data_IF_821496002642
#
_entry.id   IF_821496002642
#
_cell.length_a   1.000
_cell.length_b   1.000
_cell.length_c   1.000
_cell.angle_alpha   90.00
_cell.angle_beta   90.00
_cell.angle_gamma   90.00
#
_symmetry.space_group_name_H-M   'P 1'
#
loop_
_entity.id
_entity.type
_entity.pdbx_description
1 polymer ?
#
# COMPACT_ATOMS: atom_id res chain seq x y z
N UNK A 1 46.70 -34.76 -19.94
CA UNK A 1 47.83 -33.73 -19.73
C UNK A 1 46.12 -32.46 -19.66
N UNK A 2 45.16 -32.84 -19.89
CA UNK A 2 43.87 -32.20 -19.94
C UNK A 2 43.43 -31.86 -18.96
N UNK A 3 42.76 -33.03 -18.13
CA UNK A 3 41.75 -32.98 -17.14
C UNK A 3 42.57 -32.13 -15.89
N UNK A 4 44.00 -31.98 -15.33
CA UNK A 4 44.07 -30.95 -14.13
C UNK A 4 44.27 -29.71 -14.77
N UNK A 5 44.37 -29.19 -15.94
CA UNK A 5 43.80 -27.50 -15.63
C UNK A 5 42.61 -27.26 -15.66
N UNK A 6 42.04 -27.75 -16.06
CA UNK A 6 40.02 -27.79 -16.04
C UNK A 6 39.81 -28.11 -14.50
N UNK A 7 40.26 -28.97 -13.49
CA UNK A 7 39.76 -29.15 -12.44
C UNK A 7 40.71 -28.35 -11.25
N UNK A 8 41.81 -27.34 -11.80
CA UNK A 8 42.45 -26.24 -10.88
C UNK A 8 41.27 -25.57 -11.45
N UNK A 9 41.54 -25.00 -12.43
CA UNK A 9 40.31 -23.58 -13.48
C UNK A 9 38.71 -23.83 -12.40
N UNK A 10 38.40 -24.97 -12.27
CA UNK A 10 37.08 -25.33 -11.76
C UNK A 10 37.15 -24.79 -9.98
N UNK A 11 38.30 -25.37 -9.57
CA UNK A 11 38.58 -25.21 -7.81
C UNK A 11 38.64 -23.21 -7.81
N UNK A 12 39.73 -23.22 -9.02
CA UNK A 12 39.61 -21.37 -8.46
C UNK A 12 38.03 -20.51 -8.72
N UNK A 13 37.73 -21.16 -9.50
CA UNK A 13 36.28 -20.24 -9.77
C UNK A 13 35.38 -20.35 -8.82
N UNK A 14 35.38 -21.84 -8.31
CA UNK A 14 34.43 -22.18 -6.79
C UNK A 14 34.86 -21.20 -5.90
N UNK A 15 36.01 -21.16 -5.50
CA UNK A 15 36.73 -20.72 -4.72
C UNK A 15 36.57 -18.84 -4.29
N UNK A 16 36.12 -18.33 -5.57
CA UNK A 16 36.39 -16.98 -5.97
C UNK A 16 34.67 -17.22 -6.18
N UNK A 17 34.01 -17.32 -6.39
CA UNK A 17 32.17 -17.52 -6.35
C UNK A 17 32.14 -17.49 -5.18
N UNK A 18 32.84 -18.10 -3.65
CA UNK A 18 32.32 -18.46 -2.36
C UNK A 18 33.13 -17.30 -1.32
N UNK A 19 34.39 -16.78 -2.01
CA UNK A 19 34.58 -15.43 -1.52
C UNK A 19 33.77 -14.21 -2.05
N UNK A 20 33.33 -13.77 -3.14
CA UNK A 20 32.16 -13.17 -3.51
C UNK A 20 30.88 -13.29 -3.04
N UNK A 21 30.34 -14.02 -2.74
CA UNK A 21 29.59 -14.83 -2.04
C UNK A 21 29.00 -14.02 -0.64
N UNK A 22 30.32 -14.71 -0.12
CA UNK A 22 30.31 -14.14 0.81
C UNK A 22 30.06 -12.52 1.79
N UNK A 23 31.14 -11.65 0.27
CA UNK A 23 31.27 -9.96 0.83
C UNK A 23 30.04 -9.68 -0.16
N UNK A 24 29.39 -10.15 -0.92
CA UNK A 24 28.08 -9.77 -1.26
C UNK A 24 26.48 -9.89 -0.27
N UNK A 25 27.09 -10.78 0.11
CA UNK A 25 25.86 -11.72 1.35
C UNK A 25 26.34 -10.19 2.49
N UNK A 26 27.10 -9.92 2.99
CA UNK A 26 27.59 -8.95 3.88
C UNK A 26 27.22 -7.67 3.52
N UNK A 27 27.31 -7.28 2.24
CA UNK A 27 26.64 -5.76 1.90
C UNK A 27 25.60 -5.64 1.45
N UNK A 28 24.59 -6.84 1.64
CA UNK A 28 23.35 -7.08 1.34
C UNK A 28 22.61 -7.04 2.58
N UNK A 29 23.31 -7.77 3.78
CA UNK A 29 23.17 -8.12 4.74
C UNK A 29 23.06 -6.50 5.34
N UNK A 30 23.99 -6.20 5.57
CA UNK A 30 24.73 -4.53 6.04
C UNK A 30 23.05 -3.52 5.70
N UNK A 31 22.86 -3.14 4.65
CA UNK A 31 22.51 -1.86 3.69
C UNK A 31 21.22 -2.43 3.42
N UNK A 32 20.84 -3.66 3.54
CA UNK A 32 19.43 -4.44 3.28
C UNK A 32 18.80 -4.29 4.70
N UNK A 33 19.08 -4.40 5.98
CA UNK A 33 18.64 -4.34 6.94
C UNK A 33 18.70 -2.95 7.78
N UNK A 34 19.49 -1.68 7.38
CA UNK A 34 19.72 -0.96 7.54
C UNK A 34 18.33 0.36 6.77
N UNK A 35 18.69 -0.35 5.40
CA UNK A 35 17.33 0.13 4.48
C UNK A 35 15.75 -0.25 4.98
N UNK A 36 15.70 -1.27 5.32
CA UNK A 36 14.45 -1.68 5.47
C UNK A 36 14.04 -1.26 7.35
N UNK A 37 15.13 -1.21 8.03
CA UNK A 37 14.80 -0.45 9.63
C UNK A 37 14.34 1.09 9.24
N UNK A 38 15.01 1.56 8.39
CA UNK A 38 14.67 3.21 8.11
C UNK A 38 13.35 2.67 6.90
N UNK A 39 13.21 2.32 6.40
CA UNK A 39 11.92 2.38 5.90
C UNK A 39 10.68 2.43 6.61
N UNK A 40 10.61 1.33 7.92
CA UNK A 40 10.02 0.78 8.37
C UNK A 40 9.69 2.04 9.47
N UNK A 41 10.55 2.46 10.20
CA UNK A 41 10.25 3.51 11.28
C UNK A 41 9.71 4.97 10.15
N UNK A 42 9.91 5.14 9.28
CA UNK A 42 9.40 6.36 8.19
C UNK A 42 7.82 6.25 8.33
N UNK A 43 7.97 4.50 7.57
CA UNK A 43 6.57 4.54 6.98
C UNK A 43 5.48 4.30 8.20
N UNK A 44 6.03 4.00 9.44
CA UNK A 44 5.30 3.18 10.72
C UNK A 44 4.79 5.14 11.13
N UNK A 45 4.91 6.23 10.31
CA UNK A 45 4.55 7.66 11.08
C UNK A 45 2.78 7.30 10.60
N UNK A 46 1.92 8.36 11.68
CA UNK A 46 0.67 7.75 11.76
C UNK A 46 0.37 8.63 10.63
N UNK A 47 1.54 9.92 10.40
CA UNK A 47 0.95 11.04 9.50
C UNK A 47 0.88 10.40 7.79
N UNK A 48 1.86 9.44 7.52
CA UNK A 48 1.60 8.79 6.45
C UNK A 48 0.71 7.59 5.90
N UNK A 49 0.67 6.79 7.12
CA UNK A 49 -0.18 5.39 7.50
C UNK A 49 -2.15 6.06 6.44
N UNK A 50 -2.41 7.21 6.53
CA UNK A 50 -3.99 8.11 6.40
C UNK A 50 -3.44 7.49 4.44
N UNK A 51 -2.34 7.42 4.08
CA UNK A 51 -2.85 6.59 2.25
C UNK A 51 -2.41 4.82 2.64
N UNK A 52 -3.27 4.27 2.24
CA UNK A 52 -3.66 2.93 2.10
C UNK A 52 -2.27 2.23 1.42
N UNK A 53 -1.90 2.94 0.35
CA UNK A 53 -0.61 2.59 -0.14
C UNK A 53 0.34 2.48 0.30
N UNK A 54 0.93 3.49 1.56
CA UNK A 54 1.70 3.26 2.24
C UNK A 54 1.85 2.18 3.76
N UNK A 55 0.91 1.52 3.57
CA UNK A 55 0.47 0.19 4.81
C UNK A 55 1.23 -1.14 4.01
N UNK A 56 0.93 -1.11 2.84
CA UNK A 56 1.47 -2.14 1.55
C UNK A 56 3.14 -2.07 1.67
N UNK A 57 3.66 -1.04 0.97
CA UNK A 57 5.16 -0.74 1.45
C UNK A 57 5.45 -0.98 2.77
N UNK A 58 5.21 -0.44 3.77
CA UNK A 58 5.49 -1.21 5.28
C UNK A 58 5.44 -2.49 5.75
N UNK A 59 4.26 -2.98 4.95
CA UNK A 59 4.10 -4.33 4.97
C UNK A 59 5.42 -5.25 4.65
N UNK A 60 5.07 -4.81 3.39
CA UNK A 60 6.50 -5.19 2.37
C UNK A 60 8.20 -4.92 3.08
N UNK A 61 8.55 -3.93 3.57
CA UNK A 61 9.23 -3.42 4.51
C UNK A 61 10.20 -4.61 6.09
N UNK A 62 8.75 -5.12 6.08
CA UNK A 62 8.59 -5.34 7.58
C UNK A 62 8.94 -7.54 7.28
N UNK A 63 8.47 -7.54 5.99
CA UNK A 63 8.37 -8.64 5.64
C UNK A 63 9.79 -9.26 4.65
N UNK A 64 10.44 -7.86 3.85
CA UNK A 64 11.94 -7.99 3.51
C UNK A 64 12.91 -8.19 4.73
N UNK A 65 12.59 -7.21 5.73
CA UNK A 65 13.64 -7.23 6.96
C UNK A 65 13.36 -8.85 7.88
N UNK A 66 12.00 -9.22 7.46
CA UNK A 66 12.54 -10.96 8.24
C UNK A 66 13.26 -12.06 6.93
N UNK A 67 12.91 -11.71 5.91
CA UNK A 67 13.97 -12.27 4.65
C UNK A 67 15.60 -12.41 5.26
N UNK A 68 15.56 -10.86 5.50
CA UNK A 68 17.28 -10.75 5.40
C UNK A 68 17.88 -11.76 7.03
N UNK A 69 16.73 -11.50 8.18
CA UNK A 69 17.39 -12.09 9.28
C UNK A 69 17.26 -13.19 9.40
N UNK A 70 16.02 -13.87 8.18
CA UNK A 70 15.91 -16.02 8.31
C UNK A 70 17.33 -16.05 7.55
N UNK A 71 17.19 -15.76 6.53
CA UNK A 71 17.89 -15.82 5.20
C UNK A 71 19.64 -16.12 5.51
N UNK A 72 19.74 -14.70 5.41
CA UNK A 72 21.31 -14.13 5.08
C UNK A 72 22.21 -14.71 6.58
N UNK A 73 22.14 -14.53 7.73
CA UNK A 73 22.81 -15.29 8.82
C UNK A 73 23.12 -16.55 8.78
N UNK A 74 22.56 -17.45 8.10
CA UNK A 74 23.00 -18.89 7.70
C UNK A 74 24.19 -18.84 6.49
N UNK A 75 24.01 -17.90 5.92
CA UNK A 75 24.94 -17.86 4.64
C UNK A 75 26.05 -17.04 5.30
N UNK A 76 26.08 -16.05 5.79
CA UNK A 76 26.96 -15.47 7.23
C UNK A 76 28.13 -16.11 7.52
N UNK A 77 27.20 -17.15 8.51
CA UNK A 77 27.95 -17.80 9.16
C UNK A 77 28.94 -19.17 8.53
N UNK A 78 28.07 -19.68 7.08
CA UNK A 78 29.01 -20.67 6.39
C UNK A 78 30.25 -19.80 5.21
N UNK A 79 29.98 -18.44 5.37
CA UNK A 79 31.44 -17.74 4.87
C UNK A 79 32.26 -17.71 5.72
N UNK A 80 32.00 -17.83 7.30
CA UNK A 80 33.10 -17.22 8.27
C UNK A 80 33.47 -18.22 9.14
N UNK A 81 32.68 -19.39 8.98
CA UNK A 81 33.33 -20.62 9.87
C UNK A 81 33.14 -22.32 9.27
N UNK A 82 33.14 -21.38 7.53
CA UNK A 82 33.25 -22.82 7.20
C UNK A 82 31.96 -23.85 7.05
N UNK A 83 31.00 -23.82 8.06
CA UNK A 83 29.92 -24.62 8.13
C UNK A 83 29.02 -23.91 8.44
N UNK A 84 27.56 -24.18 7.40
CA UNK A 84 25.86 -23.58 7.89
C UNK A 84 25.13 -24.51 7.83
N UNK A 85 24.99 -24.38 9.14
CA UNK A 85 24.26 -24.98 9.77
C UNK A 85 22.88 -25.77 9.36
N UNK A 86 21.94 -24.91 8.30
CA UNK A 86 21.51 -25.37 7.18
C UNK A 86 21.50 -26.63 6.58
N UNK A 87 22.89 -26.75 6.20
CA UNK A 87 23.22 -28.30 5.22
C UNK A 87 23.49 -29.65 6.67
N UNK A 88 22.94 -29.21 8.06
CA UNK A 88 23.47 -30.56 8.90
C UNK A 88 21.95 -30.54 9.63
N UNK A 89 21.04 -29.56 9.47
CA UNK A 89 19.83 -30.09 10.36
C UNK A 89 18.83 -30.19 9.23
N UNK A 90 17.94 -30.99 8.81
CA UNK A 90 16.86 -31.05 7.86
C UNK A 90 15.68 -30.25 8.26
N UNK A 91 15.44 -29.84 9.89
CA UNK A 91 14.13 -29.12 10.08
C UNK A 91 14.80 -27.57 9.53
N UNK A 92 16.28 -27.05 9.77
CA UNK A 92 16.23 -26.01 9.51
C UNK A 92 16.27 -25.48 7.83
N UNK A 93 17.07 -27.14 7.06
CA UNK A 93 16.89 -26.88 6.01
C UNK A 93 15.73 -26.51 4.96
N UNK A 94 14.56 -27.46 5.83
CA UNK A 94 13.17 -27.09 5.22
C UNK A 94 12.37 -25.85 5.96
N UNK A 95 12.40 -25.75 6.93
CA UNK A 95 11.88 -24.57 7.33
C UNK A 95 12.34 -23.06 6.96
N UNK A 96 13.76 -22.77 6.81
CA UNK A 96 14.22 -22.31 6.26
C UNK A 96 13.83 -21.41 4.66
N UNK A 97 13.70 -22.30 3.67
CA UNK A 97 13.53 -22.64 2.39
C UNK A 97 12.17 -22.12 2.54
N UNK A 98 11.22 -22.78 3.24
CA UNK A 98 9.41 -22.35 3.61
C UNK A 98 9.39 -21.09 3.70
N UNK A 99 9.68 -20.58 4.83
CA UNK A 99 9.63 -19.25 5.30
C UNK A 99 10.28 -17.92 4.69
N UNK A 100 11.24 -18.57 3.40
CA UNK A 100 11.97 -17.11 2.98
C UNK A 100 10.88 -16.95 1.54
N UNK A 101 10.47 -18.38 0.97
CA UNK A 101 9.85 -18.28 -0.13
C UNK A 101 8.31 -17.62 0.11
N UNK A 102 7.70 -18.09 1.46
CA UNK A 102 6.60 -16.92 1.92
C UNK A 102 6.49 -15.70 1.96
N UNK A 103 8.12 -15.01 2.49
CA UNK A 103 8.07 -13.87 2.92
C UNK A 103 8.67 -13.60 1.19
N UNK A 104 9.36 -13.99 0.59
CA UNK A 104 9.64 -13.50 -0.47
C UNK A 104 8.16 -12.95 -1.28
N UNK A 105 7.72 -13.72 -1.17
CA UNK A 105 6.37 -14.15 -2.58
C UNK A 105 5.52 -12.47 -1.65
N UNK A 106 5.00 -13.05 -0.57
CA UNK A 106 4.35 -11.74 0.65
C UNK A 106 4.94 -10.21 0.19
N UNK A 107 6.04 -10.12 0.47
CA UNK A 107 6.88 -8.76 -0.01
C UNK A 107 6.57 -8.00 -1.43
N UNK A 108 6.25 -9.03 -2.66
CA UNK A 108 6.62 -8.67 -4.05
C UNK A 108 5.06 -8.60 -4.57
N UNK A 109 4.19 -9.24 -3.70
CA UNK A 109 2.19 -9.07 -3.64
C UNK A 109 1.77 -7.90 -2.94
N UNK A 110 2.85 -7.71 -1.92
CA UNK A 110 2.11 -6.48 -1.19
C UNK A 110 2.99 -5.07 -2.11
N UNK A 111 3.72 -4.93 -2.96
CA UNK A 111 4.46 -4.26 -4.06
C UNK A 111 2.74 -4.26 -5.24
N UNK A 112 2.62 -5.02 -5.46
CA UNK A 112 1.55 -4.99 -6.31
C UNK A 112 0.66 -4.42 -5.88
N UNK A 113 0.17 -4.57 -4.71
CA UNK A 113 -1.14 -3.78 -4.28
C UNK A 113 -0.88 -2.96 -3.95
N UNK A 114 0.11 -2.32 -3.77
CA UNK A 114 0.52 -0.68 -3.46
C UNK A 114 0.38 -0.12 -5.36
N UNK A 115 0.95 -1.00 -5.78
CA UNK A 115 0.54 -0.14 -7.42
C UNK A 115 -0.92 -0.34 -7.73
N UNK A 116 -1.29 -1.14 -7.59
CA UNK A 116 -2.67 -1.22 -7.92
C UNK A 116 -3.65 -0.07 -6.91
N UNK A 117 -3.41 0.05 -5.78
CA UNK A 117 -4.03 1.06 -4.71
C UNK A 117 -3.88 2.23 -5.49
N UNK A 118 -2.55 2.14 -5.51
CA UNK A 118 -2.00 3.65 -6.21
C UNK A 118 -3.21 4.20 -7.51
N UNK A 119 -3.29 3.09 -8.24
CA UNK A 119 -4.36 2.45 -9.35
C UNK A 119 -5.29 3.71 -9.45
N UNK A 120 -6.09 3.10 -8.22
CA UNK A 120 -7.69 3.12 -7.50
C UNK A 120 -7.39 4.82 -7.13
N UNK A 121 -6.53 5.16 -6.53
CA UNK A 121 -6.51 6.19 -5.68
C UNK A 121 -6.33 7.38 -6.68
N UNK A 122 -5.43 7.37 -8.15
CA UNK A 122 -5.59 7.82 -9.00
C UNK A 122 -6.44 8.32 -9.88
N UNK A 123 -7.87 7.31 -10.18
CA UNK A 123 -9.11 6.96 -10.77
C UNK A 123 -9.82 8.43 -10.51
N UNK A 124 -10.37 9.13 -12.03
CA UNK A 124 -11.38 9.56 -11.64
C UNK A 124 -12.75 9.43 -10.99
N UNK A 125 -13.10 7.83 -11.61
CA UNK A 125 -14.29 7.63 -10.97
C UNK A 125 -14.52 7.63 -9.50
N UNK A 126 -15.05 7.86 -8.93
CA UNK A 126 -15.34 7.90 -7.45
C UNK A 126 -15.70 6.80 -6.63
N UNK A 127 -16.24 6.16 -7.23
CA UNK A 127 -16.47 4.31 -6.98
C UNK A 127 -15.31 3.72 -6.95
N UNK A 128 -14.19 3.78 -8.28
CA UNK A 128 -12.89 3.07 -7.71
C UNK A 128 -11.87 3.42 -6.83
N UNK A 129 -11.90 5.21 -6.84
CA UNK A 129 -11.10 5.80 -5.66
C UNK A 129 -11.70 5.15 -4.49
N UNK A 130 -12.83 5.01 -3.95
CA UNK A 130 -13.38 4.69 -2.85
C UNK A 130 -12.65 2.94 -2.29
N UNK A 131 -12.38 2.38 -3.40
CA UNK A 131 -11.65 1.12 -2.99
C UNK A 131 -10.08 0.99 -2.57
N UNK A 132 -9.51 2.46 -3.15
CA UNK A 132 -8.34 2.87 -2.25
C UNK A 132 -8.67 3.23 -0.20
N UNK A 133 -8.85 2.74 0.21
CA UNK A 133 -9.28 2.54 1.84
C UNK A 133 -8.41 1.55 2.67
N UNK A 134 -7.84 2.14 4.17
CA UNK A 134 -7.00 1.33 4.92
C UNK A 134 -7.65 0.10 5.42
N UNK A 135 -9.29 0.05 5.46
CA UNK A 135 -9.94 -0.91 5.51
C UNK A 135 -9.94 -2.42 4.64
N UNK A 136 -9.68 -2.23 3.25
CA UNK A 136 -9.22 -2.81 2.47
C UNK A 136 -7.46 -2.82 1.96
N UNK A 137 -6.94 -2.22 2.71
CA UNK A 137 -5.34 -2.50 2.31
C UNK A 137 -4.75 -3.46 3.70
N UNK A 138 -6.16 -3.33 4.98
CA UNK A 138 -5.70 -4.46 6.13
C UNK A 138 -6.09 -5.82 5.97
N UNK A 139 -7.27 -5.89 4.97
CA UNK A 139 -7.52 -7.04 4.46
C UNK A 139 -7.12 -7.55 3.72
N UNK A 140 -6.39 -6.88 2.38
CA UNK A 140 -5.73 -7.32 1.38
C UNK A 140 -4.11 -8.01 1.91
N UNK A 141 -3.58 -6.95 3.19
CA UNK A 141 -2.16 -7.36 3.74
C UNK A 141 -2.24 -8.63 4.22
N UNK A 142 -3.63 -8.94 4.94
CA UNK A 142 -3.33 -10.32 5.65
C UNK A 142 -3.74 -11.41 4.83
N UNK A 143 -4.62 -11.19 3.75
CA UNK A 143 -4.54 -12.56 2.76
C UNK A 143 -3.98 -12.77 2.01
N UNK A 144 -2.92 -11.72 1.49
CA UNK A 144 -1.51 -12.04 0.64
C UNK A 144 -0.50 -12.95 1.51
N UNK A 145 -0.44 -12.33 2.96
CA UNK A 145 0.09 -13.35 3.53
C UNK A 145 -0.18 -14.45 3.83
N UNK A 146 -1.38 -15.08 3.99
CA UNK A 146 -1.60 -16.19 4.13
C UNK A 146 -1.81 -16.83 2.89
N UNK A 147 -2.45 -16.45 1.96
CA UNK A 147 -1.77 -17.41 0.28
C UNK A 147 -0.50 -17.60 0.14
N UNK A 148 0.59 -16.60 0.56
CA UNK A 148 1.98 -16.87 0.05
C UNK A 148 2.57 -17.97 1.09
N UNK A 149 1.94 -18.34 2.36
CA UNK A 149 2.36 -19.44 3.10
C UNK A 149 1.44 -19.98 2.41
N UNK A 150 0.45 -20.57 2.13
CA UNK A 150 -0.72 -21.96 1.71
C UNK A 150 0.55 -22.21 0.22
N UNK A 151 0.60 -20.71 -0.65
CA UNK A 151 1.43 -21.24 -2.23
C UNK A 151 2.65 -22.40 -1.88
N UNK A 152 3.69 -21.80 -1.08
CA UNK A 152 4.44 -23.07 -0.25
C UNK A 152 4.98 -23.99 0.77
N UNK A 153 3.38 -24.34 1.10
CA UNK A 153 2.98 -25.29 1.92
C UNK A 153 3.48 -26.78 1.69
N UNK A 154 4.24 -27.22 0.33
CA UNK A 154 4.51 -27.99 0.02
C UNK A 154 6.24 -28.12 0.10
N UNK A 155 6.71 -27.17 0.24
CA UNK A 155 8.83 -26.62 0.38
C UNK A 155 9.32 -27.36 1.81
N UNK A 156 8.35 -28.17 2.78
CA UNK A 156 9.12 -29.02 3.90
C UNK A 156 9.02 -30.40 2.99
N UNK A 157 8.55 -30.63 2.39
CA UNK A 157 8.00 -31.73 1.90
C UNK A 157 8.97 -31.83 0.63
N UNK A 158 8.89 -30.85 -0.13
CA UNK A 158 10.12 -30.78 -1.33
C UNK A 158 11.39 -30.67 -1.02
N UNK A 159 12.15 -30.32 0.26
CA UNK A 159 13.87 -30.07 0.34
C UNK A 159 13.81 -31.47 1.21
N UNK A 160 15.12 -31.59 0.92
CA UNK A 160 15.85 -32.78 1.95
C UNK A 160 17.30 -32.65 2.28
N UNK A 161 18.05 -33.34 3.00
CA UNK A 161 19.65 -33.17 3.28
C UNK A 161 20.40 -33.85 2.35
N UNK A 162 21.41 -33.66 1.83
CA UNK A 162 21.98 -35.16 1.13
C UNK A 162 21.36 -35.74 0.18
N UNK A 163 20.83 -35.30 -1.29
CA UNK A 163 20.28 -35.57 -1.94
C UNK A 163 21.26 -36.04 -3.07
N UNK A 164 20.82 -37.29 -3.80
CA UNK A 164 22.32 -38.36 -4.54
C UNK A 164 22.13 -36.99 -5.52
N UNK A 165 23.50 -36.77 -5.94
CA UNK A 165 23.45 -36.02 -7.30
C UNK A 165 22.70 -34.73 -6.94
N UNK A 166 22.84 -34.14 -6.02
CA UNK A 166 22.58 -32.90 -6.04
C UNK A 166 23.97 -31.98 -5.78
N UNK A 167 23.59 -30.51 -6.06
CA UNK A 167 24.67 -29.74 -6.18
C UNK A 167 25.00 -28.66 -4.71
N UNK A 168 23.87 -28.79 -4.04
CA UNK A 168 24.38 -28.44 -3.10
C UNK A 168 23.39 -29.46 -1.70
N UNK A 169 23.69 -29.24 -0.49
CA UNK A 169 23.28 -30.52 0.65
C UNK A 169 21.83 -30.30 1.25
N UNK A 170 21.24 -28.95 1.41
CA UNK A 170 20.19 -28.74 0.94
C UNK A 170 19.40 -28.26 -0.44
N UNK A 171 18.55 -29.21 -0.89
CA UNK A 171 18.42 -29.38 -2.29
C UNK A 171 17.00 -30.07 -2.21
N UNK A 172 16.19 -29.51 -3.90
CA UNK A 172 14.95 -30.05 -3.88
C UNK A 172 15.25 -31.99 -4.00
N UNK A 173 14.36 -32.42 -3.43
CA UNK A 173 14.78 -34.08 -3.62
C UNK A 173 13.96 -34.79 -4.31
N UNK A 174 13.16 -34.18 -5.30
CA UNK A 174 12.37 -34.67 -6.70
C UNK A 174 12.68 -33.55 -8.20
N UNK A 175 12.71 -34.53 -8.94
CA UNK A 175 12.86 -33.33 -10.34
C UNK A 175 11.50 -33.08 -10.32
N UNK A 176 10.43 -33.52 -10.22
CA UNK A 176 8.99 -32.61 -9.91
C UNK A 176 9.13 -31.32 -8.99
N UNK A 177 9.91 -31.76 -8.08
CA UNK A 177 9.73 -30.57 -6.82
C UNK A 177 10.45 -29.38 -7.30
N UNK A 178 11.71 -29.69 -7.79
CA UNK A 178 12.21 -28.97 -8.72
C UNK A 178 11.79 -28.28 -9.89
N UNK A 179 10.77 -28.50 -10.49
CA UNK A 179 10.24 -28.26 -11.95
C UNK A 179 9.23 -27.36 -11.37
N UNK A 180 8.60 -27.70 -10.46
CA UNK A 180 7.46 -26.91 -9.50
C UNK A 180 7.86 -25.35 -8.82
N UNK A 181 8.72 -26.00 -7.78
CA UNK A 181 9.18 -24.72 -7.28
C UNK A 181 9.84 -23.75 -7.83
N UNK A 182 10.87 -24.29 -8.94
CA UNK A 182 11.04 -23.04 -10.30
C UNK A 182 10.40 -22.34 -10.83
N UNK A 183 9.23 -23.01 -11.17
CA UNK A 183 8.05 -22.69 -12.11
C UNK A 183 7.40 -21.51 -11.22
N UNK A 184 7.01 -21.75 -9.72
CA UNK A 184 5.81 -21.53 -9.00
C UNK A 184 6.76 -19.89 -8.29
N UNK A 185 8.22 -20.28 -8.52
CA UNK A 185 8.81 -18.95 -8.01
C UNK A 185 9.02 -18.00 -9.02
N UNK A 186 9.15 -18.43 -9.98
CA UNK A 186 9.26 -17.50 -11.72
C UNK A 186 8.23 -16.93 -11.32
N UNK A 187 6.94 -17.45 -11.89
CA UNK A 187 5.84 -17.24 -12.17
C UNK A 187 5.07 -16.05 -11.01
N UNK A 188 4.80 -16.31 -9.67
CA UNK A 188 4.92 -16.10 -8.50
C UNK A 188 5.21 -14.40 -8.36
N UNK A 189 6.45 -14.72 -8.25
CA UNK A 189 7.76 -13.67 -7.53
C UNK A 189 8.33 -12.64 -8.88
N UNK A 190 8.72 -13.01 -10.18
CA UNK A 190 8.97 -12.64 -11.15
C UNK A 190 8.14 -11.99 -12.44
N UNK A 191 7.50 -13.40 -13.12
CA UNK A 191 6.92 -12.83 -14.43
C UNK A 191 5.18 -11.93 -14.12
N UNK A 192 4.51 -12.63 -13.17
CA UNK A 192 3.38 -11.91 -13.04
C UNK A 192 3.34 -11.16 -11.88
N UNK A 193 4.24 -10.76 -11.07
CA UNK A 193 4.57 -9.24 -10.41
C UNK A 193 4.73 -8.37 -11.27
N UNK A 194 5.63 -8.52 -12.56
CA UNK A 194 6.46 -7.68 -12.76
C UNK A 194 5.25 -7.02 -14.05
N UNK A 195 4.26 -7.91 -14.93
CA UNK A 195 3.74 -7.85 -15.63
C UNK A 195 2.34 -6.96 -14.99
N UNK A 196 1.73 -7.36 -13.75
CA UNK A 196 1.02 -6.77 -13.07
C UNK A 196 1.18 -5.13 -12.80
N UNK A 197 2.72 -5.09 -12.39
CA UNK A 197 3.45 -3.49 -12.09
C UNK A 197 3.53 -2.62 -13.00
N UNK A 198 3.62 -3.50 -14.24
CA UNK A 198 3.55 -2.08 -15.19
C UNK A 198 2.32 -2.16 -15.96
N UNK A 199 1.22 -2.90 -16.11
CA UNK A 199 0.09 -2.87 -16.27
C UNK A 199 -0.90 -1.46 -15.71
N UNK A 200 -0.77 -1.79 -14.02
CA UNK A 200 -1.06 -0.86 -13.07
C UNK A 200 -0.45 0.52 -12.79
N UNK A 201 0.63 0.73 -13.18
CA UNK A 201 1.61 1.69 -13.63
C UNK A 201 1.26 2.74 -14.27
N UNK A 202 1.19 1.81 -15.69
CA UNK A 202 0.98 2.97 -17.04
C UNK A 202 -0.68 2.92 -16.71
N UNK A 203 -1.43 2.56 -16.34
CA UNK A 203 -2.54 2.85 -15.89
C UNK A 203 -2.79 4.07 -15.09
N UNK A 204 -2.15 4.36 -14.28
CA UNK A 204 -1.53 4.91 -13.07
C UNK A 204 -1.57 6.66 -13.55
N UNK A 205 -0.26 6.51 -14.57
CA UNK A 205 0.25 7.63 -15.49
C UNK A 205 -0.62 7.98 -16.13
N UNK A 206 -1.62 7.10 -17.11
CA UNK A 206 -2.27 7.74 -17.63
C UNK A 206 -3.74 8.48 -17.39
N UNK A 207 -4.27 8.01 -15.56
CA UNK A 207 -4.88 8.82 -15.10
C UNK A 207 -4.69 9.82 -14.66
N UNK A 208 -3.40 10.33 -14.17
CA UNK A 208 -2.28 11.00 -13.68
C UNK A 208 -2.40 12.13 -15.13
N UNK A 209 -1.77 11.77 -16.11
CA UNK A 209 -2.16 12.48 -17.10
C UNK A 209 -3.22 13.07 -17.45
N UNK A 210 -4.41 12.12 -17.44
CA UNK A 210 -5.82 13.18 -18.31
C UNK A 210 -6.24 14.09 -16.95
N UNK A 211 -5.73 13.53 -15.60
CA UNK A 211 -6.74 14.08 -14.62
C UNK A 211 -5.99 15.97 -14.67
N UNK A 212 -4.61 15.60 -15.37
CA UNK A 212 -3.11 17.29 -15.04
C UNK A 212 -4.04 17.77 -16.47
N UNK A 213 -4.00 17.27 -17.78
CA UNK A 213 -4.52 18.08 -18.77
C UNK A 213 -6.33 18.37 -18.28
N UNK A 214 -7.09 17.92 -17.95
CA UNK A 214 -8.54 18.58 -17.41
C UNK A 214 -8.32 19.43 -16.62
N UNK A 215 -7.61 19.90 -15.70
CA UNK A 215 -7.29 20.90 -14.71
C UNK A 215 -6.30 22.08 -15.52
N UNK A 216 -5.31 21.99 -16.61
CA UNK A 216 -4.67 22.63 -16.88
C UNK A 216 -5.31 23.55 -17.95
N UNK A 217 -6.82 23.45 -18.64
CA UNK A 217 -7.36 24.93 -18.89
C UNK A 217 -7.73 25.96 -17.49
N UNK A 218 -8.01 25.40 -16.47
CA UNK A 218 -8.68 26.08 -15.70
C UNK A 218 -7.94 27.11 -14.50
N UNK A 219 -6.50 26.26 -14.72
CA UNK A 219 -5.32 26.60 -14.39
C UNK A 219 -4.70 28.15 -15.12
N UNK A 220 -4.66 28.02 -16.09
CA UNK A 220 -4.72 29.00 -17.26
C UNK A 220 -5.74 30.12 -17.33
N UNK A 221 -6.64 30.14 -17.16
CA UNK A 221 -7.90 31.13 -16.51
C UNK A 221 -7.64 32.13 -15.33
N UNK A 222 -7.62 31.02 -14.11
CA UNK A 222 -7.51 31.63 -12.91
C UNK A 222 -6.45 32.49 -12.98
N UNK A 223 -5.09 31.99 -13.52
CA UNK A 223 -3.81 33.16 -13.95
C UNK A 223 -3.95 34.07 -14.73
N UNK A 224 -4.81 34.68 -15.70
CA UNK A 224 -5.71 35.18 -16.52
C UNK A 224 -6.42 36.12 -16.03
N UNK A 225 -7.42 35.99 -14.96
CA UNK A 225 -8.16 36.16 -13.98
C UNK A 225 -7.56 37.44 -13.27
N UNK A 226 -6.91 36.97 -12.69
CA UNK A 226 -6.50 37.33 -11.44
C UNK A 226 -4.58 36.47 -10.85
N UNK A 227 -3.16 37.26 -11.59
CA UNK A 227 -2.31 36.77 -11.38
C UNK A 227 -1.60 36.74 -9.55
N UNK A 228 -1.96 37.50 -9.17
CA UNK A 228 -2.05 38.23 -7.27
C UNK A 228 -2.79 36.92 -6.69
N UNK A 229 -3.80 36.12 -6.84
CA UNK A 229 -4.04 35.05 -6.13
C UNK A 229 -4.27 33.90 -6.78
N UNK A 230 -3.61 33.73 -8.28
CA UNK A 230 -3.68 32.57 -8.70
C UNK A 230 -3.30 30.92 -8.04
N UNK A 231 -2.42 31.10 -6.81
CA UNK A 231 -1.91 30.21 -6.40
C UNK A 231 -2.86 29.75 -4.94
N UNK A 232 -3.64 30.84 -4.71
CA UNK A 232 -4.68 30.72 -3.87
C UNK A 232 -5.81 29.79 -4.24
N UNK A 233 -6.65 30.57 -5.84
CA UNK A 233 -7.25 29.69 -6.31
C UNK A 233 -7.22 28.65 -6.95
N UNK A 234 -6.16 28.05 -7.33
CA UNK A 234 -4.81 26.68 -7.80
C UNK A 234 -5.65 25.88 -6.40
N UNK A 235 -4.74 26.50 -5.19
CA UNK A 235 -5.16 25.36 -3.99
C UNK A 235 -6.21 25.13 -3.66
N UNK A 236 -7.36 26.36 -3.80
CA UNK A 236 -8.91 26.16 -3.59
C UNK A 236 -9.33 25.08 -4.45
N UNK A 237 -9.23 25.52 -5.81
CA UNK A 237 -9.51 24.43 -7.38
C UNK A 237 -9.15 22.71 -6.99
N UNK A 238 -7.82 22.31 -6.29
CA UNK A 238 -7.52 21.44 -6.15
C UNK A 238 -8.09 20.77 -4.84
N UNK A 239 -8.47 21.43 -3.58
CA UNK A 239 -9.01 20.96 -2.79
C UNK A 239 -10.62 21.12 -2.86
N UNK A 240 -11.31 21.34 -3.74
CA UNK A 240 -12.49 21.17 -4.37
C UNK A 240 -12.43 20.00 -4.91
N UNK A 241 -11.82 19.71 -5.93
CA UNK A 241 -11.65 17.99 -6.41
C UNK A 241 -11.40 17.24 -5.72
N UNK A 242 -10.59 17.32 -4.58
CA UNK A 242 -10.83 16.13 -3.20
C UNK A 242 -12.28 16.46 -2.13
N UNK A 243 -12.53 17.45 -2.09
CA UNK A 243 -13.84 17.16 -1.56
C UNK A 243 -15.32 17.33 -1.81
N UNK A 244 -15.48 16.74 -3.11
CA UNK A 244 -16.70 16.28 -3.29
C UNK A 244 -17.72 15.81 -2.68
N UNK A 245 -18.99 16.36 -1.98
CA UNK A 245 -19.88 15.75 -1.45
C UNK A 245 -20.57 14.49 -1.48
N UNK A 246 -20.91 13.86 -0.64
CA UNK A 246 -21.54 12.45 -1.17
C UNK A 246 -22.71 12.33 0.09
N UNK A 247 -23.49 12.88 -0.98
CA UNK A 247 -25.35 12.69 0.27
C UNK A 247 -25.47 11.20 0.46
N UNK A 248 -25.30 11.23 1.41
CA UNK A 248 -25.91 9.65 2.11
C UNK A 248 -27.68 9.88 2.46
N UNK A 249 -28.17 10.77 2.87
CA UNK A 249 -29.40 10.94 2.74
C UNK A 249 -30.12 12.24 2.69
N UNK A 250 -31.44 12.77 2.62
CA UNK A 250 -31.75 14.29 2.28
C UNK A 250 -33.33 14.06 2.12
N UNK A 251 -33.96 14.93 2.64
CA UNK A 251 -35.31 15.32 2.78
C UNK A 251 -35.58 16.56 2.77
N UNK A 252 -34.89 17.30 1.77
CA UNK A 252 -34.82 19.09 1.34
C UNK A 252 -35.14 19.24 -0.37
N UNK A 253 -35.11 20.28 -0.79
CA UNK A 253 -34.88 20.46 -1.63
C UNK A 253 -33.26 20.37 -2.69
N UNK A 254 -32.96 19.76 -4.02
CA UNK A 254 -32.04 20.14 -4.73
C UNK A 254 -31.31 21.36 -4.13
N UNK A 255 -31.70 22.56 -4.29
CA UNK A 255 -31.14 24.04 -3.72
C UNK A 255 -30.73 24.08 -2.79
N UNK A 256 -31.92 23.72 -1.77
CA UNK A 256 -31.17 23.53 -0.16
C UNK A 256 -30.04 22.50 0.55
N UNK A 257 -29.66 21.73 -0.79
CA UNK A 257 -28.98 20.40 -0.66
C UNK A 257 -27.62 21.09 -0.75
N UNK A 258 -27.79 21.95 -2.21
CA UNK A 258 -26.28 22.81 -2.65
C UNK A 258 -25.72 23.69 -1.65
N UNK A 259 -26.80 24.49 -0.88
CA UNK A 259 -26.44 25.30 -0.10
C UNK A 259 -25.72 25.12 0.93
N UNK A 260 -26.15 23.72 1.25
CA UNK A 260 -26.12 22.82 2.75
C UNK A 260 -23.98 22.63 2.42
N UNK A 261 -24.19 22.03 0.89
CA UNK A 261 -22.48 21.51 0.58
C UNK A 261 -22.01 22.76 0.52
N UNK A 262 -22.34 23.77 0.35
CA UNK A 262 -21.39 24.91 0.38
C UNK A 262 -21.26 25.73 1.20
N UNK A 263 -21.86 25.87 2.23
CA UNK A 263 -22.22 26.55 3.61
C UNK A 263 -21.01 25.49 4.23
N UNK A 264 -21.23 24.38 4.12
CA UNK A 264 -20.24 23.54 4.72
C UNK A 264 -18.98 23.24 4.26
N UNK A 265 -18.51 23.92 3.09
CA UNK A 265 -17.27 24.07 2.47
C UNK A 265 -16.73 24.90 2.99
N UNK A 266 -17.28 26.24 3.22
CA UNK A 266 -16.89 27.36 3.61
C UNK A 266 -16.29 27.32 5.17
N UNK A 267 -17.49 26.52 5.60
CA UNK A 267 -17.01 26.40 7.09
C UNK A 267 -15.87 25.28 7.27
N UNK A 268 -15.24 24.23 6.59
CA UNK A 268 -14.38 24.11 6.69
C UNK A 268 -13.26 24.13 5.98
N UNK A 269 -13.60 25.55 5.19
CA UNK A 269 -12.18 26.23 4.42
C UNK A 269 -11.50 27.19 6.19
N UNK A 270 -12.94 27.66 6.89
CA UNK A 270 -12.28 28.83 7.85
C UNK A 270 -12.15 28.55 9.28
N UNK A 271 -12.58 27.11 9.50
CA UNK A 271 -12.28 26.66 10.64
C UNK A 271 -11.79 25.00 10.95
N UNK A 272 -11.16 24.81 12.28
CA UNK A 272 -10.30 23.61 12.39
C UNK A 272 -10.93 22.85 13.25
N UNK A 273 -11.50 23.44 14.35
CA UNK A 273 -12.61 22.80 15.03
C UNK A 273 -13.89 22.01 14.59
N UNK A 274 -14.59 20.81 15.14
CA UNK A 274 -15.51 20.45 14.33
C UNK A 274 -16.81 21.24 15.58
N UNK A 275 -17.06 21.80 16.64
CA UNK A 275 -17.77 22.48 17.12
C UNK A 275 -18.10 23.35 16.70
N UNK A 276 -17.12 24.55 15.91
CA UNK A 276 -16.70 25.74 15.20
C UNK A 276 -17.52 25.77 14.13
N UNK A 277 -17.24 24.49 13.41
CA UNK A 277 -17.66 24.62 12.08
C UNK A 277 -19.32 24.15 12.16
N UNK A 278 -19.78 23.50 12.96
CA UNK A 278 -21.22 22.80 13.47
C UNK A 278 -21.71 24.16 13.73
N UNK A 279 -21.29 25.28 14.59
CA UNK A 279 -21.52 26.61 15.25
C UNK A 279 -21.85 27.44 13.86
N UNK A 280 -21.09 27.67 13.08
CA UNK A 280 -21.15 28.67 11.88
C UNK A 280 -21.98 27.84 10.50
N UNK A 281 -21.95 26.55 10.20
CA UNK A 281 -23.63 26.10 9.42
C UNK A 281 -24.51 26.21 10.01
N UNK A 282 -24.72 25.88 11.16
CA UNK A 282 -26.14 25.97 11.47
C UNK A 282 -26.86 27.67 11.75
N UNK A 283 -25.67 28.65 12.12
CA UNK A 283 -26.17 30.31 12.04
C UNK A 283 -26.40 30.55 10.75
N UNK A 284 -25.53 30.25 9.80
CA UNK A 284 -25.99 30.54 8.66
C UNK A 284 -27.59 29.57 7.79
N UNK A 285 -27.90 28.48 8.66
CA UNK A 285 -28.92 28.33 7.95
C UNK A 285 -30.13 28.64 8.67
N UNK A 286 -30.04 28.92 9.91
CA UNK A 286 -31.32 29.64 10.83
C UNK A 286 -31.45 30.99 10.25
N UNK A 287 -30.04 31.66 9.75
CA UNK A 287 -30.18 32.89 8.84
C UNK A 287 -30.96 33.06 7.99
N UNK A 288 -30.81 31.84 6.94
CA UNK A 288 -31.24 31.91 5.18
C UNK A 288 -32.48 30.76 5.41
N UNK A 289 -32.63 30.09 6.40
CA UNK A 289 -34.28 29.25 6.40
C UNK A 289 -34.85 29.50 7.69
N UNK A 290 -35.07 30.32 8.09
CA UNK A 290 -35.41 30.92 9.73
C UNK A 290 -35.02 29.45 10.79
N UNK A 291 -34.63 30.54 12.14
CA UNK A 291 -34.00 29.52 12.96
C UNK A 291 -34.65 28.26 13.43
N UNK A 292 -34.17 27.60 14.34
CA UNK A 292 -34.01 26.03 14.58
C UNK A 292 -33.35 25.18 13.95
N UNK A 293 -32.32 25.53 13.62
CA UNK A 293 -31.48 24.45 12.83
C UNK A 293 -30.63 23.92 13.64
N UNK A 294 -30.24 22.62 13.66
CA UNK A 294 -29.23 21.72 14.29
C UNK A 294 -28.32 20.98 13.50
N UNK A 295 -27.34 20.86 13.63
CA UNK A 295 -26.03 20.59 12.98
C UNK A 295 -25.02 20.01 14.08
N UNK A 296 -24.93 18.78 13.33
CA UNK A 296 -23.84 17.69 14.23
C UNK A 296 -22.75 17.64 12.60
N UNK A 297 -21.21 17.53 13.24
CA UNK A 297 -20.23 17.77 12.66
C UNK A 297 -18.98 16.72 13.66
N UNK A 298 -18.79 15.54 12.75
CA UNK A 298 -17.76 14.61 13.18
C UNK A 298 -17.36 13.56 12.31
N UNK A 299 -16.66 12.59 12.46
CA UNK A 299 -15.62 11.42 11.94
C UNK A 299 -16.19 10.81 12.11
N UNK A 300 -17.07 10.14 13.45
CA UNK A 300 -17.55 9.34 13.24
C UNK A 300 -19.03 9.14 14.83
N UNK A 301 -19.91 9.25 14.26
CA UNK A 301 -21.29 9.14 15.25
C UNK A 301 -22.42 8.22 14.28
N UNK A 302 -23.28 7.97 15.51
CA UNK A 302 -24.50 7.58 15.02
C UNK A 302 -25.72 8.80 15.20
N UNK A 303 -26.69 8.76 14.65
CA UNK A 303 -27.69 9.50 15.07
C UNK A 303 -29.11 8.98 14.32
N UNK A 304 -30.08 9.43 15.15
CA UNK A 304 -31.71 9.07 15.22
C UNK A 304 -32.23 9.86 15.85
N UNK A 305 -32.97 11.02 14.94
CA UNK A 305 -32.92 12.06 15.15
C UNK A 305 -34.73 12.66 14.50
N UNK A 306 -35.64 12.80 15.61
CA UNK A 306 -37.19 12.87 14.81
C UNK A 306 -36.74 14.72 14.31
N UNK A 307 -37.16 14.88 12.86
CA UNK A 307 -37.13 16.36 12.43
C UNK A 307 -38.07 16.62 11.17
N UNK A 308 -38.48 18.01 11.22
CA UNK A 308 -39.40 18.72 10.24
C UNK A 308 -39.00 17.92 8.76
N UNK A 309 -40.29 17.47 8.32
CA UNK A 309 -40.58 17.21 7.13
C UNK A 309 -39.74 18.42 5.75
N UNK A 310 -39.02 17.83 5.20
CA UNK A 310 -37.84 18.63 4.13
C UNK A 310 -36.92 19.43 4.93
N UNK A 311 -36.54 18.93 5.16
CA UNK A 311 -35.63 19.97 6.44
C UNK A 311 -34.14 18.96 6.95
N UNK A 312 -34.01 18.20 6.50
CA UNK A 312 -32.36 16.54 6.67
C UNK A 312 -32.07 16.75 5.80
N UNK A 313 -30.37 16.83 6.10
CA UNK A 313 -29.35 16.00 5.20
C UNK A 313 -28.34 15.70 6.32
N UNK A 314 -28.36 14.61 5.41
CA UNK A 314 -26.87 13.71 5.96
C UNK A 314 -25.74 13.75 5.36
N UNK A 315 -24.43 14.18 4.77
CA UNK A 315 -23.42 13.58 3.89
C UNK A 315 -22.43 13.73 4.24
N UNK A 316 -21.34 13.86 3.54
CA UNK A 316 -19.68 13.72 3.68
C UNK A 316 -19.14 14.55 3.28
N UNK A 317 -18.16 15.31 3.61
CA UNK A 317 -17.04 16.35 2.69
C UNK A 317 -15.51 15.70 2.99
N UNK A 318 -15.53 15.09 2.13
CA UNK A 318 -14.14 14.10 2.53
C UNK A 318 -14.34 13.19 3.78
N UNK A 319 -13.72 12.97 4.91
CA UNK A 319 -13.58 12.45 5.78
C UNK A 319 -14.89 12.92 7.23
N UNK A 320 -15.56 13.96 7.19
CA UNK A 320 -16.04 14.79 7.87
C UNK A 320 -17.34 14.72 7.70
N UNK A 321 -18.31 13.81 8.54
CA UNK A 321 -20.02 13.76 8.57
C UNK A 321 -20.47 14.55 9.16
N UNK A 322 -21.67 15.25 8.28
CA UNK A 322 -22.46 16.44 8.71
C UNK A 322 -23.89 15.75 8.94
N UNK A 323 -24.50 15.99 9.60
CA UNK A 323 -25.66 16.47 9.91
C UNK A 323 -26.46 17.42 10.22
N UNK A 324 -27.47 17.33 9.39
CA UNK A 324 -28.00 19.00 9.73
C UNK A 324 -29.90 18.96 9.54
N UNK A 325 -30.62 19.32 10.32
CA UNK A 325 -31.80 19.10 10.56
C UNK A 325 -32.42 19.82 11.41
N UNK A 326 -33.81 20.04 10.77
CA UNK A 326 -34.66 21.37 11.55
C UNK A 326 -35.44 20.25 13.11
N UNK A 327 -35.73 21.50 13.91
CA UNK A 327 -36.46 20.73 14.81
C UNK A 327 -37.16 21.95 15.41
N UNK A 328 -38.66 21.87 15.75
CA UNK A 328 -39.16 23.05 16.72
C UNK A 328 -40.40 22.56 16.40
#
# INVERSE_FOLDING_TARGET
MSNTTDSTMVALLNNISSRLNSYITFLVFLFGTIGNILSIIVLSQARLRVNPCVLYFLASSIASFGILLIGLPSRLMAGLTSTDPTNTNSLLCKFRIFVLYAFRTTAVWLVVFATIDRWFASSINYTRRRLSSRRFAYKAILIIHILSFILWIESPFCYGINVPEAPLRCYGSSQACRIFNDLAYASSTVIIPSILMLIFGLLTIYNIHRTHQAIQPIIAIVTLVDPTKAQTYILNTIIMTDRKAVIKNADMSEDMQQDAVDIATQALEKYNIEKDIAAYIKKEFDKKYNPTWHCIVGRNFGSYVTHETKHFIYFYLGQVAILLFKSG
#
